data_IF_857648025987
#
_entry.id   IF_857648025987
#
_cell.length_a   1.000
_cell.length_b   1.000
_cell.length_c   1.000
_cell.angle_alpha   90.00
_cell.angle_beta   90.00
_cell.angle_gamma   90.00
#
_symmetry.space_group_name_H-M   'P 1'
#
loop_
_entity.id
_entity.type
_entity.pdbx_description
1 polymer ?
#
# COMPACT_ATOMS: atom_id res chain seq x y z
N UNK A 1 -8.54 -21.14 -13.08
CA UNK A 1 -7.39 -20.47 -13.94
C UNK A 1 -6.56 -21.60 -14.50
N UNK A 2 -6.27 -21.86 -15.62
CA UNK A 2 -5.62 -22.65 -16.20
C UNK A 2 -4.02 -21.96 -15.63
N UNK A 3 -2.85 -22.78 -16.32
CA UNK A 3 -1.08 -22.18 -15.80
C UNK A 3 -0.94 -21.57 -17.06
N UNK A 4 -1.83 -21.02 -17.93
CA UNK A 4 -1.54 -20.06 -19.08
C UNK A 4 -2.18 -18.99 -18.05
N UNK A 5 -3.00 -18.91 -17.34
CA UNK A 5 -4.19 -17.23 -16.71
C UNK A 5 -2.83 -16.80 -16.13
N UNK A 6 -1.83 -17.32 -14.93
CA UNK A 6 -1.52 -16.58 -13.68
C UNK A 6 -0.06 -15.78 -14.37
N UNK A 7 -0.11 -15.58 -15.72
CA UNK A 7 1.53 -15.19 -15.89
C UNK A 7 2.68 -15.39 -15.67
N UNK A 8 3.01 -16.73 -15.36
CA UNK A 8 4.08 -17.04 -14.93
C UNK A 8 4.24 -17.45 -13.76
N UNK A 9 3.38 -17.64 -12.86
CA UNK A 9 2.47 -17.75 -11.23
C UNK A 9 1.75 -19.38 -11.58
N UNK A 10 1.56 -19.84 -10.24
CA UNK A 10 0.68 -21.16 -9.87
C UNK A 10 -0.46 -21.10 -9.77
N UNK A 11 -1.35 -21.46 -10.21
CA UNK A 11 -2.86 -21.23 -9.86
C UNK A 11 -3.39 -22.04 -8.89
N UNK A 12 -4.14 -21.70 -8.18
CA UNK A 12 -4.77 -22.54 -6.98
C UNK A 12 -5.93 -23.33 -7.13
N UNK A 13 -6.20 -23.80 -6.06
CA UNK A 13 -7.65 -24.71 -6.01
C UNK A 13 -9.00 -23.34 -6.13
N UNK A 14 -8.77 -22.17 -5.42
CA UNK A 14 -9.89 -21.63 -5.37
C UNK A 14 -9.56 -20.72 -6.51
N UNK A 15 -8.94 -20.46 -7.72
CA UNK A 15 -8.92 -19.91 -8.64
C UNK A 15 -7.94 -19.00 -8.60
N UNK A 16 -7.50 -18.27 -7.73
CA UNK A 16 -6.84 -17.43 -7.70
C UNK A 16 -4.88 -17.74 -8.29
N UNK A 17 -3.99 -17.04 -8.50
CA UNK A 17 -2.71 -17.42 -8.43
C UNK A 17 -1.76 -16.63 -7.48
N UNK A 18 -0.89 -17.59 -7.33
CA UNK A 18 0.64 -17.47 -6.36
C UNK A 18 1.63 -17.11 -7.15
N UNK A 19 2.01 -15.91 -7.08
CA UNK A 19 2.74 -14.95 -8.05
C UNK A 19 4.22 -15.00 -8.30
N UNK A 20 5.14 -15.04 -9.27
CA UNK A 20 6.51 -14.78 -9.52
C UNK A 20 6.85 -13.74 -8.24
N UNK A 21 8.20 -13.83 -7.80
CA UNK A 21 8.49 -12.39 -7.49
C UNK A 21 8.53 -11.66 -7.88
N UNK A 22 8.23 -10.32 -7.49
CA UNK A 22 7.89 -9.18 -8.66
C UNK A 22 6.21 -8.70 -9.15
N UNK A 23 5.85 -9.62 -9.06
CA UNK A 23 4.37 -10.18 -9.73
C UNK A 23 3.29 -9.76 -8.84
N UNK A 24 1.93 -9.42 -9.29
CA UNK A 24 1.05 -9.25 -8.39
C UNK A 24 -0.58 -9.69 -9.12
N UNK A 25 -1.61 -9.56 -8.38
CA UNK A 25 -2.86 -9.25 -8.64
C UNK A 25 -3.22 -11.20 -9.35
N UNK A 26 -4.86 -11.00 -9.34
CA UNK A 26 -5.37 -12.22 -9.07
C UNK A 26 -4.85 -13.24 -10.45
N UNK A 27 -4.15 -12.71 -11.08
CA UNK A 27 -3.54 -13.19 -12.68
C UNK A 27 -2.11 -13.23 -12.77
N UNK A 28 -1.06 -12.79 -12.12
CA UNK A 28 -0.12 -12.65 -11.75
C UNK A 28 0.61 -11.14 -13.00
N UNK A 29 -0.30 -10.23 -13.41
CA UNK A 29 -0.32 -9.53 -14.76
C UNK A 29 0.97 -8.47 -14.10
N UNK A 30 0.96 -7.95 -12.94
CA UNK A 30 1.49 -6.83 -12.87
C UNK A 30 3.14 -7.11 -12.36
N UNK A 31 3.36 -6.29 -13.38
CA UNK A 31 5.22 -7.01 -13.28
C UNK A 31 6.03 -5.59 -12.54
N UNK A 32 6.16 -5.31 -11.19
CA UNK A 32 7.04 -4.84 -10.79
C UNK A 32 5.85 -3.04 -9.71
N UNK A 33 6.85 -2.84 -9.01
CA UNK A 33 6.79 -1.41 -8.17
C UNK A 33 5.37 -1.02 -7.79
N UNK A 34 4.41 -1.34 -7.66
CA UNK A 34 2.93 -1.02 -7.24
C UNK A 34 1.93 -1.64 -8.72
N UNK A 35 0.74 -2.19 -7.69
CA UNK A 35 -0.21 -2.72 -8.72
C UNK A 35 -1.13 -2.20 -9.66
N UNK A 36 -0.83 -0.47 -9.89
CA UNK A 36 -1.91 0.17 -10.39
C UNK A 36 -2.83 0.50 -9.55
N UNK A 37 -4.15 1.24 -9.91
CA UNK A 37 -5.23 1.02 -9.21
C UNK A 37 -5.60 0.39 -8.81
N UNK A 38 -5.86 -0.19 -7.15
CA UNK A 38 -6.16 -1.57 -6.76
C UNK A 38 -7.55 -1.19 -6.01
N UNK A 39 -9.11 -1.68 -6.03
CA UNK A 39 -9.94 -1.64 -5.35
C UNK A 39 -10.48 -2.86 -4.95
N UNK A 40 -10.81 -2.76 -3.15
CA UNK A 40 -11.21 -3.64 -2.73
C UNK A 40 -12.71 -3.64 -2.54
N UNK A 41 -13.51 -4.30 -2.28
CA UNK A 41 -14.87 -3.97 -1.99
C UNK A 41 -15.46 -4.84 -0.63
N UNK A 42 -13.89 -5.65 0.06
CA UNK A 42 -14.28 -5.84 1.55
C UNK A 42 -13.79 -5.21 2.39
N UNK A 43 -14.67 -5.40 3.92
CA UNK A 43 -14.78 -4.62 5.45
C UNK A 43 -13.11 -4.59 5.55
N UNK A 44 -12.34 -5.57 5.46
CA UNK A 44 -11.19 -5.88 5.84
C UNK A 44 -10.36 -6.33 4.44
N UNK A 45 -8.88 -6.05 4.95
CA UNK A 45 -8.08 -6.27 4.05
C UNK A 45 -6.44 -5.76 3.96
N UNK A 46 -5.35 -6.36 3.44
CA UNK A 46 -4.27 -5.50 2.72
C UNK A 46 -3.90 -5.15 1.78
N UNK A 47 -3.38 -4.01 1.59
CA UNK A 47 -2.04 -3.53 0.69
C UNK A 47 -0.85 -3.17 0.73
N UNK A 48 -0.01 -3.39 -0.84
CA UNK A 48 1.43 -3.50 -0.53
C UNK A 48 2.07 -2.81 -1.55
N UNK A 49 3.19 -1.67 -1.30
CA UNK A 49 3.56 -1.31 -2.66
C UNK A 49 4.23 -2.18 -3.39
N UNK A 50 4.65 -3.60 -2.86
CA UNK A 50 5.55 -4.48 -3.73
C UNK A 50 4.78 -6.14 -3.08
N UNK A 51 5.58 -6.72 -4.06
CA UNK A 51 5.02 -8.33 -3.30
C UNK A 51 6.31 -8.43 -2.44
N UNK A 52 7.59 -8.10 -1.89
CA UNK A 52 8.02 -7.95 -0.78
C UNK A 52 8.68 -7.10 -0.03
N UNK A 53 7.67 -5.63 -0.18
CA UNK A 53 7.38 -5.11 0.93
C UNK A 53 7.76 -4.93 2.63
N UNK A 54 8.66 -4.23 3.12
CA UNK A 54 9.13 -4.56 4.04
C UNK A 54 10.02 -5.72 4.58
N UNK A 55 10.15 -6.32 3.34
CA UNK A 55 11.35 -7.03 3.48
C UNK A 55 12.86 -6.76 3.46
N UNK A 56 13.88 -7.66 4.04
CA UNK A 56 15.01 -7.69 4.29
C UNK A 56 16.43 -7.10 3.58
N UNK A 57 15.75 -6.34 2.75
CA UNK A 57 17.16 -5.41 2.14
C UNK A 57 17.50 -5.97 0.54
N UNK A 58 16.92 -7.17 0.09
CA UNK A 58 17.11 -7.42 -1.20
C UNK A 58 16.63 -6.35 -2.32
N UNK A 59 17.07 -5.98 -3.32
CA UNK A 59 17.36 -5.01 -4.26
C UNK A 59 15.54 -5.42 -5.03
N UNK A 60 15.52 -6.69 -5.08
CA UNK A 60 14.11 -6.56 -5.73
C UNK A 60 13.11 -6.95 -5.11
N UNK A 61 12.67 -6.91 -3.80
CA UNK A 61 11.25 -6.65 -3.05
C UNK A 61 10.91 -5.37 -2.75
N UNK A 62 11.85 -4.03 -3.07
CA UNK A 62 11.61 -2.65 -2.68
C UNK A 62 10.79 -2.62 -3.91
N UNK A 63 9.86 -0.84 -3.35
CA UNK A 63 8.86 -0.57 -4.54
C UNK A 63 9.94 -0.29 -5.42
N UNK A 64 9.08 -0.08 -6.55
CA UNK A 64 9.97 0.84 -8.11
C UNK A 64 9.71 2.37 -8.18
N UNK A 65 10.92 2.91 -8.81
CA UNK A 65 10.91 4.59 -9.12
C UNK A 65 9.73 5.25 -9.96
N UNK A 66 9.22 6.27 -9.82
CA UNK A 66 7.92 7.02 -10.74
C UNK A 66 6.80 6.15 -10.15
N UNK A 67 6.64 5.69 -9.32
CA UNK A 67 5.14 5.04 -8.93
C UNK A 67 4.48 6.11 -8.82
N UNK A 68 3.09 5.62 -9.35
CA UNK A 68 1.79 6.15 -8.72
C UNK A 68 0.77 5.26 -8.87
N UNK A 69 0.23 4.89 -7.73
CA UNK A 69 -0.30 4.08 -7.34
C UNK A 69 -1.57 4.74 -6.64
N UNK A 70 -2.56 4.08 -6.36
CA UNK A 70 -3.61 4.18 -5.72
C UNK A 70 -4.68 2.98 -4.97
N UNK A 71 -4.72 2.83 -3.69
CA UNK A 71 -5.30 1.49 -2.89
C UNK A 71 -6.94 2.07 -2.76
N UNK A 72 -7.75 1.57 -2.80
CA UNK A 72 -9.44 2.23 -2.22
C UNK A 72 -9.98 1.21 -1.70
N UNK A 73 -10.49 1.34 -0.78
CA UNK A 73 -11.51 0.43 -0.04
C UNK A 73 -13.03 0.88 -0.26
N UNK A 74 -13.66 0.40 -1.06
CA UNK A 74 -15.07 0.62 -1.01
C UNK A 74 -16.48 -0.14 -0.54
N UNK A 75 -16.59 0.07 -0.11
CA UNK A 75 -17.69 -0.61 1.01
C UNK A 75 -19.23 0.70 0.72
N UNK A 76 -19.95 0.35 0.45
CA UNK A 76 -21.24 0.60 0.33
C UNK A 76 -21.78 0.70 1.54
N UNK A 77 -22.34 2.00 2.02
CA UNK A 77 -22.30 2.44 3.55
C UNK A 77 -21.67 2.63 4.84
N UNK A 78 -20.47 2.48 4.50
CA UNK A 78 -19.06 2.46 5.26
C UNK A 78 -18.62 3.91 5.82
N UNK A 79 -19.08 4.19 7.02
CA UNK A 79 -19.16 6.00 7.36
C UNK A 79 -17.06 6.04 7.78
N UNK A 80 -16.71 5.13 7.73
CA UNK A 80 -15.07 5.39 8.13
C UNK A 80 -14.45 3.84 8.27
N UNK A 81 -13.05 4.53 8.06
CA UNK A 81 -12.53 2.98 7.41
C UNK A 81 -10.92 3.24 8.40
N UNK A 82 -10.33 2.51 9.03
CA UNK A 82 -8.91 2.59 9.97
C UNK A 82 -8.18 1.71 9.09
N UNK A 83 -7.17 2.76 8.91
CA UNK A 83 -5.48 1.98 8.33
C UNK A 83 -4.45 1.94 9.30
N UNK A 84 -3.84 0.66 9.15
CA UNK A 84 -2.92 0.80 10.18
C UNK A 84 -1.39 0.68 9.23
N UNK A 85 -0.68 1.47 8.95
CA UNK A 85 0.29 1.56 7.66
C UNK A 85 1.48 1.59 8.40
N UNK A 86 2.34 0.60 8.04
CA UNK A 86 3.75 0.44 8.28
C UNK A 86 4.64 0.54 6.80
N UNK A 87 5.64 1.37 7.02
CA UNK A 87 6.44 2.14 6.14
C UNK A 87 8.16 2.46 6.22
N UNK A 88 8.75 1.89 5.33
CA UNK A 88 10.02 2.50 4.78
C UNK A 88 9.87 3.10 3.88
N UNK A 89 10.16 4.53 3.38
CA UNK A 89 9.98 5.28 1.58
C UNK A 89 11.30 6.33 1.98
N UNK A 90 11.65 7.01 0.83
CA UNK A 90 12.64 7.73 1.33
C UNK A 90 12.33 9.09 1.67
N UNK A 91 12.87 9.60 2.55
CA UNK A 91 12.77 10.79 3.35
C UNK A 91 12.69 12.07 2.72
N UNK A 92 11.34 12.59 2.84
CA UNK A 92 10.97 14.01 2.03
C UNK A 92 10.99 13.98 -0.03
N UNK A 93 11.04 12.18 -0.28
CA UNK A 93 10.69 12.25 -1.79
C UNK A 93 9.35 11.55 -2.16
N UNK A 94 9.18 10.33 -0.95
CA UNK A 94 8.67 9.41 -1.20
C UNK A 94 7.29 9.43 -0.47
N UNK A 95 6.12 9.24 -1.49
CA UNK A 95 5.18 9.36 -0.21
C UNK A 95 3.98 8.64 -0.18
N UNK A 96 3.32 7.96 1.01
CA UNK A 96 1.87 7.70 0.99
C UNK A 96 0.84 8.44 1.90
N UNK A 97 -0.35 9.12 0.67
CA UNK A 97 -1.26 10.14 1.67
C UNK A 97 -2.48 8.82 1.93
N UNK A 98 -3.13 8.86 2.90
CA UNK A 98 -4.16 8.62 3.48
C UNK A 98 -4.90 9.80 3.19
N UNK A 99 -6.37 9.33 1.85
CA UNK A 99 -7.63 10.01 1.79
C UNK A 99 -9.00 9.87 2.48
N UNK A 100 -9.57 10.75 2.72
CA UNK A 100 -10.67 10.49 3.44
C UNK A 100 -11.99 11.33 2.93
N UNK A 101 -13.10 11.30 3.24
CA UNK A 101 -14.25 11.97 2.88
C UNK A 101 -14.09 13.26 3.31
N UNK A 102 -13.54 14.30 3.02
CA UNK A 102 -14.27 15.70 3.84
C UNK A 102 -14.56 16.96 2.26
N UNK A 103 -15.51 17.51 3.30
CA UNK A 103 -16.44 18.68 1.88
C UNK A 103 -16.96 18.37 0.76
N UNK A 104 -17.45 16.81 0.75
CA UNK A 104 -18.03 16.42 -0.28
C UNK A 104 -16.83 15.85 -1.50
N UNK A 105 -15.96 15.41 -1.23
CA UNK A 105 -14.64 14.88 -2.11
C UNK A 105 -13.83 14.14 -1.20
N UNK A 106 -12.70 13.22 -1.85
CA UNK A 106 -11.34 12.39 -1.11
C UNK A 106 -10.67 13.49 -1.08
N UNK A 107 -9.96 13.67 0.40
CA UNK A 107 -8.81 14.59 0.34
C UNK A 107 -7.66 13.78 1.18
N UNK A 108 -6.59 14.32 1.21
CA UNK A 108 -5.31 14.18 1.68
C UNK A 108 -5.72 14.46 3.44
N UNK A 109 -5.46 13.29 3.98
CA UNK A 109 -5.81 13.67 5.46
C UNK A 109 -4.26 13.46 6.24
N UNK A 110 -3.82 12.76 5.53
CA UNK A 110 -2.21 12.60 6.47
C UNK A 110 -1.25 12.10 4.66
N UNK A 111 -0.29 12.52 4.81
CA UNK A 111 1.12 12.20 4.06
C UNK A 111 2.12 11.33 5.03
N UNK A 112 3.01 10.60 4.92
CA UNK A 112 3.75 9.50 5.38
C UNK A 112 4.59 9.65 4.34
N UNK A 113 5.93 9.65 4.93
CA UNK A 113 7.60 9.62 4.26
C UNK A 113 8.33 9.29 5.28
N UNK A 114 9.78 8.80 5.18
CA UNK A 114 10.52 8.15 6.17
C UNK A 114 10.20 7.02 6.66
N UNK A 115 10.72 6.48 7.68
CA UNK A 115 10.25 5.34 8.09
C UNK A 115 9.55 5.00 9.77
N UNK A 116 8.41 4.21 9.93
CA UNK A 116 7.62 4.15 11.01
C UNK A 116 8.43 3.13 11.85
N UNK A 117 9.77 2.38 11.42
CA UNK A 117 10.62 1.87 12.22
C UNK A 117 11.63 2.53 12.75
N UNK A 118 12.16 3.67 12.35
CA UNK A 118 13.34 4.56 12.70
C UNK A 118 13.42 5.16 14.26
N UNK A 119 14.33 4.75 15.29
CA UNK A 119 15.41 5.06 15.76
C UNK A 119 16.26 6.34 15.43
N UNK A 120 15.76 7.05 14.55
CA UNK A 120 16.66 7.97 13.67
C UNK A 120 15.82 9.89 13.26
N UNK A 121 14.82 9.68 13.67
CA UNK A 121 14.27 10.94 13.38
C UNK A 121 14.55 11.73 14.36
N UNK A 122 15.86 12.67 14.16
CA UNK A 122 15.62 13.46 15.46
C UNK A 122 15.12 14.91 15.01
N UNK A 123 13.53 14.37 15.90
CA UNK A 123 12.36 15.61 15.73
C UNK A 123 11.28 15.40 16.23
N UNK A 124 10.52 13.59 16.63
CA UNK A 124 9.07 13.52 16.28
C UNK A 124 9.12 12.29 17.61
N UNK A 125 9.28 12.96 18.50
CA UNK A 125 8.39 12.47 19.71
C UNK A 125 8.30 11.20 19.94
N UNK A 126 9.19 10.08 20.27
CA UNK A 126 9.27 8.80 20.88
C UNK A 126 7.76 8.57 21.86
N UNK A 127 6.81 7.65 21.71
CA UNK A 127 5.87 6.83 22.43
C UNK A 127 5.50 5.60 21.78
N UNK A 128 6.23 5.21 20.07
CA UNK A 128 5.69 4.49 19.40
C UNK A 128 6.25 3.82 18.45
N UNK A 129 7.42 3.50 19.04
CA UNK A 129 8.45 3.03 17.85
C UNK A 129 8.16 1.33 17.42
N UNK A 130 8.07 1.27 16.16
CA UNK A 130 7.48 0.02 15.69
C UNK A 130 6.43 -0.42 15.25
N UNK A 131 5.85 0.98 15.64
CA UNK A 131 3.99 0.34 15.66
C UNK A 131 3.81 1.25 14.03
N UNK A 132 2.55 -0.19 13.63
CA UNK A 132 1.64 0.52 12.33
C UNK A 132 1.39 2.49 12.77
N UNK A 133 1.74 3.48 11.80
CA UNK A 133 0.54 5.02 11.66
C UNK A 133 -0.80 3.79 11.72
N UNK A 134 -1.60 4.21 13.00
CA UNK A 134 -3.02 4.13 12.64
C UNK A 134 -3.74 5.76 12.55
N UNK A 135 -3.98 5.29 11.03
CA UNK A 135 -5.37 6.46 10.64
C UNK A 135 -6.52 6.18 10.11
N UNK A 136 -7.48 6.96 11.11
CA UNK A 136 -8.86 6.59 10.72
C UNK A 136 -9.39 7.73 10.07
N UNK A 137 -9.94 7.56 8.96
CA UNK A 137 -10.27 8.45 8.08
C UNK A 137 -11.94 7.81 7.92
N UNK A 138 -12.52 9.18 7.39
CA UNK A 138 -14.70 9.24 7.38
C UNK A 138 -14.18 8.91 5.04
N UNK A 139 -15.10 7.54 4.83
CA UNK A 139 -15.83 6.69 3.82
C UNK A 139 -16.51 8.16 3.14
N UNK A 140 -15.81 8.90 2.30
CA UNK A 140 -16.99 9.40 1.27
C UNK A 140 -17.35 8.38 0.36
N UNK A 141 -18.90 8.23 0.40
CA UNK A 141 -19.89 7.60 -0.57
C UNK A 141 -19.43 6.19 -0.18
N UNK A 142 -18.75 5.62 0.71
CA UNK A 142 -18.36 4.21 1.46
C UNK A 142 -17.02 4.45 0.70
N UNK A 143 -15.76 5.12 0.16
CA UNK A 143 -14.78 4.94 -0.03
C UNK A 143 -13.76 5.91 0.66
N UNK A 144 -12.92 5.20 0.90
CA UNK A 144 -11.48 5.41 1.77
C UNK A 144 -10.67 5.33 0.40
N UNK A 145 -9.39 5.68 0.44
CA UNK A 145 -8.10 5.53 -0.24
C UNK A 145 -6.80 6.02 -0.08
N UNK A 146 -5.96 5.47 -0.39
CA UNK A 146 -4.42 5.46 0.10
C UNK A 146 -3.89 6.20 -1.68
N UNK A 147 -2.84 7.34 -1.55
CA UNK A 147 -1.67 6.90 -3.07
C UNK A 147 -0.50 6.81 -2.56
N UNK A 148 0.35 6.46 -3.06
CA UNK A 148 1.71 5.89 -3.46
C UNK A 148 2.39 6.75 -4.49
N UNK A 149 3.34 7.56 -4.13
CA UNK A 149 4.19 8.52 -4.66
C UNK A 149 5.58 8.01 -5.08
N UNK A 150 6.34 7.64 -5.63
CA UNK A 150 7.50 7.46 -5.40
C UNK A 150 8.31 8.80 -6.84
N UNK A 151 9.43 9.08 -6.14
CA UNK A 151 10.68 9.66 -7.43
C UNK A 151 11.19 9.03 -8.48
N UNK A 152 12.44 9.82 -8.91
CA UNK A 152 12.74 8.90 -9.80
C UNK A 152 14.33 7.95 -9.64
N UNK A 153 14.52 7.82 -8.13
CA UNK A 153 15.39 7.20 -7.57
C UNK A 153 15.63 7.01 -5.70
N UNK A 154 16.31 6.49 -5.10
CA UNK A 154 15.71 6.41 -3.83
C UNK A 154 15.56 5.61 -2.99
N UNK A 155 14.61 4.56 -3.97
CA UNK A 155 14.08 3.41 -3.64
C UNK A 155 14.15 2.40 -2.41
N UNK A 156 12.89 2.26 -1.30
CA UNK A 156 13.33 1.58 -0.27
C UNK A 156 12.20 0.81 0.45
N UNK A 157 12.28 0.06 1.65
CA UNK A 157 11.74 -1.14 1.57
C UNK A 157 10.00 -0.88 1.64
N UNK A 158 9.12 0.12 0.95
CA UNK A 158 8.08 0.77 0.66
C UNK A 158 7.16 0.38 2.15
N UNK A 159 5.97 -0.05 1.93
CA UNK A 159 4.48 0.11 2.56
C UNK A 159 3.84 -1.49 2.57
N UNK A 160 3.37 -1.75 3.59
CA UNK A 160 2.13 -2.81 3.75
C UNK A 160 1.28 -2.09 4.72
N UNK A 161 -0.05 -1.99 4.29
CA UNK A 161 -1.06 -1.28 4.85
C UNK A 161 -2.49 -2.72 5.62
N UNK A 162 -2.91 -2.53 6.64
CA UNK A 162 -4.06 -3.72 6.92
C UNK A 162 -5.24 -2.60 7.13
N UNK A 163 -6.56 -2.53 7.08
CA UNK A 163 -7.20 -1.87 6.76
C UNK A 163 -8.90 -2.91 7.18
N UNK A 164 -9.67 -2.18 8.03
CA UNK A 164 -11.33 -2.28 8.74
C UNK A 164 -11.96 -1.37 8.97
#
# INVERSE_FOLDING_TARGET
ASREDCHGGVCRSDGLCDCPSGYSGADCSYAGSCLGDVVSTSETGNFSSSGGALGAGEQDTRYGNLANCSFSVRVPGARFVRFLVRYDLEDSHDFVEVLGGAHGALLPIVRLTGSSDRLGASHARMLNEGQPQRVTVAAHEGVAQLRFASDEVGRRGGFVVSYE
#
